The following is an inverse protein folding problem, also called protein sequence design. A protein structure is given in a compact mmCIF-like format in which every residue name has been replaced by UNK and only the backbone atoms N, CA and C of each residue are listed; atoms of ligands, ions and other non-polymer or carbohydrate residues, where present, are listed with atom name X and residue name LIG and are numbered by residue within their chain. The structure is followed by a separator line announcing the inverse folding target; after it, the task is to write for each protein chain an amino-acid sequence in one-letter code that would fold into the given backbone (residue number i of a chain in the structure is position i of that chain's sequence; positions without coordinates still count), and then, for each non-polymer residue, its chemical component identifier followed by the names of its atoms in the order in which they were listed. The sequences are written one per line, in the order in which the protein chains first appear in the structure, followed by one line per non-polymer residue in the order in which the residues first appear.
data_IF_309956614859
#
_entry.id   IF_309956614859
#
_cell.length_a   1.000
_cell.length_b   1.000
_cell.length_c   1.000
_cell.angle_alpha   90.00
_cell.angle_beta   90.00
_cell.angle_gamma   90.00
#
_symmetry.space_group_name_H-M   'P 1'
#
loop_
_entity.id
_entity.type
_entity.pdbx_description
1 polymer ?
#
# COMPACT_ATOMS: atom_id res chain seq x y z
N UNK A 1 -20.08 1.15 10.45
CA UNK A 1 -20.18 0.07 9.44
C UNK A 1 -20.90 -0.70 8.53
N UNK A 2 -22.04 -0.92 9.32
CA UNK A 2 -23.09 -1.74 9.43
C UNK A 2 -23.71 -0.78 8.02
N UNK A 3 -24.05 0.72 8.14
CA UNK A 3 -24.70 1.14 7.14
C UNK A 3 -23.64 0.50 5.29
N UNK A 4 -22.24 0.73 5.72
CA UNK A 4 -21.32 0.58 4.57
C UNK A 4 -21.69 -0.92 4.18
N UNK A 5 -21.87 -1.97 4.59
CA UNK A 5 -22.03 -3.08 4.71
C UNK A 5 -23.34 -3.26 4.07
N UNK A 6 -24.02 -2.97 4.19
CA UNK A 6 -25.44 -3.32 3.68
C UNK A 6 -25.92 -2.15 2.50
N UNK A 7 -24.75 -1.30 2.22
CA UNK A 7 -24.47 -0.50 0.94
C UNK A 7 -24.05 -1.10 -0.04
N UNK A 8 -23.23 -2.02 0.30
CA UNK A 8 -22.51 -2.72 -0.24
C UNK A 8 -23.12 -4.30 -0.80
N UNK A 9 -23.47 -4.82 -0.09
CA UNK A 9 -24.32 -5.96 -0.39
C UNK A 9 -25.20 -6.59 0.44
N UNK A 10 -26.07 -7.56 -0.39
CA UNK A 10 -27.32 -7.96 0.62
C UNK A 10 -26.58 -8.81 2.02
N UNK A 11 -26.67 -8.06 2.97
CA UNK A 11 -26.10 -8.92 3.94
C UNK A 11 -26.91 -9.10 5.31
N UNK A 12 -26.60 -10.03 6.25
CA UNK A 12 -27.53 -10.07 7.35
C UNK A 12 -26.36 -9.56 8.56
N UNK A 13 -26.38 -8.23 9.22
CA UNK A 13 -25.42 -7.35 9.51
C UNK A 13 -25.74 -7.73 11.44
N UNK A 14 -24.89 -8.55 11.88
CA UNK A 14 -25.12 -8.88 13.24
C UNK A 14 -24.20 -7.85 14.33
N UNK A 15 -24.85 -7.08 15.45
CA UNK A 15 -23.56 -6.72 15.74
C UNK A 15 -23.75 -7.05 17.59
N UNK A 16 -22.05 -7.68 17.72
CA UNK A 16 -22.12 -8.07 18.84
C UNK A 16 -21.67 -6.90 19.90
N UNK A 17 -22.80 -6.55 20.73
CA UNK A 17 -22.63 -5.88 22.11
C UNK A 17 -22.19 -6.73 23.31
N UNK A 18 -20.97 -6.25 23.90
CA UNK A 18 -20.71 -7.09 25.12
C UNK A 18 -20.20 -6.37 25.80
N UNK A 19 -20.61 -4.79 25.81
CA UNK A 19 -19.70 -3.37 26.40
C UNK A 19 -19.77 -3.78 27.84
N UNK A 20 -20.77 -4.51 28.90
CA UNK A 20 -20.94 -5.11 29.85
C UNK A 20 -19.40 -5.75 30.53
N UNK A 21 -19.17 -6.61 29.59
CA UNK A 21 -17.95 -7.57 29.76
C UNK A 21 -16.57 -6.75 28.93
N UNK A 22 -16.91 -5.70 28.50
CA UNK A 22 -15.48 -4.92 27.99
C UNK A 22 -15.24 -3.62 28.98
N UNK A 23 -16.27 -3.39 29.74
CA UNK A 23 -15.78 -2.30 30.48
C UNK A 23 -15.12 -2.60 32.19
N UNK A 24 -14.86 -4.14 31.88
CA UNK A 24 -14.33 -4.45 33.27
C UNK A 24 -12.49 -3.81 33.14
N UNK A 25 -11.80 -4.18 34.45
CA UNK A 25 -10.24 -3.78 34.48
C UNK A 25 -9.55 -5.04 33.14
N UNK A 26 -8.97 -4.60 32.28
CA UNK A 26 -8.60 -5.08 30.88
C UNK A 26 -7.80 -6.66 31.27
N UNK A 27 -7.67 -7.02 32.13
CA UNK A 27 -7.10 -8.31 32.50
C UNK A 27 -8.51 -9.44 32.49
N UNK A 28 -9.49 -8.78 33.15
CA UNK A 28 -10.70 -9.27 33.16
C UNK A 28 -11.49 -8.95 32.02
N UNK A 29 -11.79 -7.70 31.28
CA UNK A 29 -11.79 -8.25 30.34
C UNK A 29 -11.64 -8.56 28.61
N UNK A 30 -9.88 -8.84 28.66
CA UNK A 30 -9.02 -10.43 28.17
C UNK A 30 -9.69 -11.78 28.47
N UNK A 31 -10.35 -11.78 29.73
CA UNK A 31 -10.48 -13.27 29.69
C UNK A 31 -12.10 -13.26 29.64
N UNK A 32 -12.90 -12.42 29.34
CA UNK A 32 -14.00 -12.06 28.78
C UNK A 32 -14.72 -12.60 27.69
N UNK A 33 -13.63 -12.35 26.86
CA UNK A 33 -13.12 -12.74 24.73
C UNK A 33 -13.65 -13.95 25.23
N UNK A 34 -13.26 -15.03 26.11
CA UNK A 34 -13.70 -16.52 25.65
C UNK A 34 -14.90 -16.73 26.21
N UNK A 35 -15.37 -15.93 26.48
CA UNK A 35 -17.23 -16.32 27.01
C UNK A 35 -17.49 -15.88 25.79
N UNK A 36 -17.39 -14.43 25.36
CA UNK A 36 -18.59 -14.01 24.55
C UNK A 36 -18.42 -14.95 23.00
N UNK A 37 -16.87 -15.43 23.00
CA UNK A 37 -16.65 -15.88 21.52
C UNK A 37 -17.22 -17.43 21.86
N UNK A 38 -17.75 -18.24 22.72
CA UNK A 38 -18.34 -18.85 22.92
C UNK A 38 -19.94 -18.81 22.85
N UNK A 39 -20.39 -17.37 23.13
CA UNK A 39 -21.67 -17.10 22.57
C UNK A 39 -21.76 -16.66 21.53
N UNK A 40 -21.15 -16.21 20.83
CA UNK A 40 -21.57 -15.92 19.66
C UNK A 40 -21.01 -17.52 18.20
N UNK A 41 -20.36 -18.39 18.45
CA UNK A 41 -20.39 -19.53 18.24
C UNK A 41 -21.99 -20.72 18.78
N UNK A 42 -22.07 -20.11 19.93
CA UNK A 42 -23.28 -21.23 19.79
C UNK A 42 -24.96 -20.35 19.69
N UNK A 43 -24.35 -18.81 18.88
CA UNK A 43 -25.79 -17.90 18.08
C UNK A 43 -25.16 -19.11 16.62
N UNK A 44 -23.87 -18.59 16.05
CA UNK A 44 -23.99 -19.04 14.52
C UNK A 44 -24.26 -20.97 14.39
N UNK A 45 -24.01 -21.91 15.81
CA UNK A 45 -24.41 -22.85 15.41
C UNK A 45 -26.25 -23.37 15.46
N UNK A 46 -26.33 -22.11 16.05
CA UNK A 46 -28.05 -22.40 16.37
C UNK A 46 -28.66 -21.48 14.67
N UNK A 47 -27.90 -21.07 14.18
CA UNK A 47 -28.25 -20.20 12.91
C UNK A 47 -28.51 -21.38 11.83
N UNK A 48 -27.09 -22.22 11.85
CA UNK A 48 -26.92 -23.16 10.91
C UNK A 48 -27.55 -24.49 11.28
N UNK A 49 -28.34 -24.91 12.24
CA UNK A 49 -28.68 -26.39 12.41
C UNK A 49 -30.31 -25.33 12.51
N UNK A 50 -31.20 -24.39 12.81
CA UNK A 50 -31.99 -24.25 12.64
C UNK A 50 -32.82 -22.99 11.85
N UNK A 51 -31.95 -22.73 10.50
CA UNK A 51 -32.42 -21.69 9.95
C UNK A 51 -31.13 -22.10 8.74
N UNK A 52 -30.94 -23.13 8.35
CA UNK A 52 -30.59 -23.70 7.29
C UNK A 52 -28.95 -22.53 6.80
N UNK A 53 -28.28 -22.23 7.18
CA UNK A 53 -27.38 -21.16 7.68
C UNK A 53 -25.78 -21.98 7.26
N UNK A 54 -25.45 -21.46 6.01
CA UNK A 54 -24.22 -22.50 6.18
C UNK A 54 -22.80 -22.03 6.52
N UNK A 55 -21.67 -22.34 7.27
CA UNK A 55 -20.57 -22.18 8.28
C UNK A 55 -19.90 -20.99 7.12
N UNK A 56 -19.57 -21.32 6.19
CA UNK A 56 -18.71 -20.45 5.07
C UNK A 56 -19.53 -19.25 4.38
N UNK A 57 -20.63 -18.59 5.02
CA UNK A 57 -21.62 -18.01 4.94
C UNK A 57 -21.33 -16.94 5.79
N UNK A 58 -20.74 -17.21 7.00
CA UNK A 58 -20.39 -16.39 7.93
C UNK A 58 -19.10 -15.84 7.66
N UNK A 59 -18.84 -14.30 8.08
CA UNK A 59 -17.33 -13.48 8.09
C UNK A 59 -18.05 -12.94 9.35
N UNK A 60 -16.85 -12.90 10.39
CA UNK A 60 -16.48 -12.01 11.50
C UNK A 60 -16.11 -11.07 11.25
N UNK A 61 -16.06 -9.87 11.66
CA UNK A 61 -15.07 -8.29 11.84
C UNK A 61 -15.28 -7.97 13.14
N UNK A 62 -13.80 -8.31 13.97
CA UNK A 62 -13.67 -7.98 15.13
C UNK A 62 -12.75 -7.00 15.63
N UNK A 63 -12.59 -5.67 16.32
CA UNK A 63 -11.84 -5.05 16.55
C UNK A 63 -11.15 -5.09 17.67
N UNK A 64 -9.59 -4.76 18.02
CA UNK A 64 -9.18 -4.48 18.96
C UNK A 64 -9.42 -6.09 19.86
N UNK A 65 -9.67 -6.30 20.90
CA UNK A 65 -10.19 -7.55 21.57
C UNK A 65 -11.61 -8.16 21.32
N UNK A 66 -12.21 -7.56 20.56
CA UNK A 66 -12.85 -8.30 19.00
C UNK A 66 -12.11 -9.09 18.23
N UNK A 67 -11.25 -8.58 18.18
CA UNK A 67 -10.17 -9.93 16.62
C UNK A 67 -10.13 -10.83 17.97
N UNK A 68 -10.11 -11.58 19.08
CA UNK A 68 -9.80 -12.74 19.50
C UNK A 68 -11.25 -13.02 20.01
N UNK A 69 -12.09 -12.62 20.11
CA UNK A 69 -13.56 -13.26 20.43
C UNK A 69 -13.99 -13.43 19.22
N UNK A 70 -13.64 -13.01 18.11
CA UNK A 70 -13.47 -13.88 16.54
C UNK A 70 -13.01 -14.89 16.27
N UNK A 71 -11.05 -14.73 16.98
CA UNK A 71 -10.87 -16.34 16.95
C UNK A 71 -11.46 -17.67 17.71
N UNK A 72 -12.14 -17.21 18.84
CA UNK A 72 -12.52 -17.88 20.27
C UNK A 72 -13.94 -18.48 19.24
N UNK A 73 -14.51 -17.59 18.50
CA UNK A 73 -15.68 -18.31 18.11
C UNK A 73 -15.33 -18.83 16.84
N UNK A 74 -14.09 -19.53 16.18
CA UNK A 74 -13.91 -19.97 15.53
C UNK A 74 -13.58 -21.06 15.63
N UNK A 75 -12.75 -21.56 16.73
CA UNK A 75 -12.04 -22.62 16.99
C UNK A 75 -13.18 -23.20 18.28
N UNK A 76 -14.51 -22.90 18.26
CA UNK A 76 -15.49 -23.12 19.22
C UNK A 76 -16.35 -24.17 18.18
N UNK A 77 -16.56 -23.35 17.00
CA UNK A 77 -17.23 -24.09 15.78
C UNK A 77 -16.88 -25.66 15.28
N UNK A 78 -15.06 -24.93 15.52
CA UNK A 78 -14.59 -26.45 15.16
C UNK A 78 -14.50 -27.51 16.07
N UNK A 79 -14.14 -27.12 17.18
CA UNK A 79 -13.59 -28.33 18.40
C UNK A 79 -15.22 -29.22 18.57
N UNK A 80 -16.20 -27.76 18.87
CA UNK A 80 -18.02 -28.29 19.33
C UNK A 80 -18.29 -28.81 18.41
N UNK A 81 -18.56 -28.30 17.30
CA UNK A 81 -19.58 -28.84 16.09
C UNK A 81 -19.00 -28.95 14.98
N UNK A 82 -17.90 -29.32 14.77
CA UNK A 82 -17.00 -29.62 13.51
C UNK A 82 -17.56 -28.53 12.35
N UNK A 83 -17.53 -27.48 12.62
CA UNK A 83 -18.22 -26.67 11.56
C UNK A 83 -16.81 -25.60 11.43
N UNK A 84 -16.90 -24.73 10.15
CA UNK A 84 -15.69 -23.97 10.05
C UNK A 84 -16.09 -22.40 9.07
N UNK A 85 -15.85 -21.45 9.59
CA UNK A 85 -16.29 -20.16 9.34
C UNK A 85 -16.06 -19.87 7.97
N UNK A 86 -16.34 -19.05 7.26
CA UNK A 86 -16.08 -18.47 6.00
C UNK A 86 -15.09 -17.48 6.00
N UNK A 87 -15.03 -17.22 6.92
CA UNK A 87 -14.31 -15.37 7.30
C UNK A 87 -13.82 -14.76 8.44
N UNK A 88 -12.65 -14.30 9.06
CA UNK A 88 -12.40 -14.06 10.00
C UNK A 88 -11.83 -12.43 9.82
N UNK A 89 -12.44 -11.20 9.84
CA UNK A 89 -11.25 -10.20 9.70
C UNK A 89 -10.71 -9.70 10.91
N UNK A 90 -9.91 -9.45 11.35
CA UNK A 90 -8.84 -8.82 12.33
C UNK A 90 -8.38 -7.39 12.42
N UNK A 91 -9.18 -6.64 12.67
CA UNK A 91 -8.64 -5.05 12.75
C UNK A 91 -8.48 -4.29 14.08
N UNK A 92 -6.96 -4.27 14.28
CA UNK A 92 -5.54 -4.25 14.81
C UNK A 92 -5.80 -5.26 16.04
N UNK A 93 -5.73 -6.21 16.05
CA UNK A 93 -6.14 -7.68 17.48
C UNK A 93 -5.02 -7.08 18.42
N UNK A 94 -5.67 -6.54 19.73
CA UNK A 94 -4.69 -6.69 20.68
C UNK A 94 -3.40 -7.52 21.57
N UNK A 95 -2.47 -6.54 21.89
CA UNK A 95 -0.99 -6.93 22.46
C UNK A 95 -1.38 -7.22 23.37
N UNK A 96 -1.58 -6.55 24.40
CA UNK A 96 -1.56 -6.94 25.77
C UNK A 96 -2.93 -8.28 26.33
N UNK A 97 -1.75 -9.43 26.58
CA UNK A 97 -1.92 -10.57 27.30
C UNK A 97 -2.28 -11.28 25.75
N UNK A 98 -1.93 -11.05 24.45
CA UNK A 98 -2.23 -12.38 23.35
C UNK A 98 -1.09 -12.04 22.45
N UNK A 99 -0.23 -11.18 22.47
CA UNK A 99 0.88 -11.36 21.37
C UNK A 99 1.87 -12.59 22.15
N UNK A 100 2.57 -13.21 21.28
CA UNK A 100 3.34 -14.08 21.39
C UNK A 100 2.38 -15.42 22.60
N UNK A 101 1.82 -15.35 22.82
CA UNK A 101 0.79 -16.90 23.16
C UNK A 101 0.56 -17.75 22.03
N UNK A 102 0.41 -19.02 22.50
CA UNK A 102 -0.46 -19.84 21.93
C UNK A 102 -1.42 -19.37 21.17
N UNK A 103 -1.65 -20.32 20.07
CA UNK A 103 -2.84 -20.15 19.12
C UNK A 103 -4.16 -19.94 19.36
N UNK A 104 -4.25 -21.18 20.31
CA UNK A 104 -5.77 -21.16 21.27
C UNK A 104 -5.97 -19.94 22.39
N UNK A 105 -4.93 -19.02 22.62
CA UNK A 105 -5.49 -18.43 23.60
C UNK A 105 -5.74 -16.85 22.49
N UNK A 106 -5.86 -16.85 21.22
CA UNK A 106 -5.39 -15.65 20.16
C UNK A 106 -5.98 -15.83 18.86
N UNK A 107 -6.36 -14.61 18.00
CA UNK A 107 -6.79 -14.83 16.72
C UNK A 107 -5.48 -15.60 15.91
N UNK A 108 -5.73 -16.70 15.18
CA UNK A 108 -4.70 -17.42 14.45
C UNK A 108 -5.64 -17.62 12.65
N UNK A 109 -4.49 -18.27 11.80
CA UNK A 109 -5.24 -18.84 10.40
C UNK A 109 -6.52 -19.56 10.58
N UNK A 110 -5.98 -20.65 11.72
CA UNK A 110 -6.83 -22.02 12.02
C UNK A 110 -7.84 -22.02 11.91
N UNK A 111 -8.58 -20.94 12.74
CA UNK A 111 -10.41 -20.39 13.38
C UNK A 111 -11.03 -20.02 11.93
N UNK A 112 -10.68 -19.84 10.80
CA UNK A 112 -11.54 -19.35 9.52
C UNK A 112 -10.91 -20.17 8.35
N UNK A 113 -11.89 -20.52 7.34
CA UNK A 113 -11.27 -20.61 6.17
C UNK A 113 -10.67 -19.75 5.17
N UNK A 114 -10.50 -18.63 5.85
CA UNK A 114 -9.96 -17.18 5.82
C UNK A 114 -9.79 -16.05 6.57
N UNK A 115 -8.86 -15.94 7.11
CA UNK A 115 -8.13 -14.95 8.14
C UNK A 115 -7.50 -13.60 7.77
N UNK A 116 -7.98 -12.54 7.56
CA UNK A 116 -7.19 -11.24 7.62
C UNK A 116 -6.97 -10.27 8.65
N UNK A 117 -6.04 -9.77 8.82
CA UNK A 117 -5.70 -8.77 9.79
C UNK A 117 -4.67 -7.62 9.30
N UNK A 118 -5.65 -6.51 9.82
CA UNK A 118 -5.24 -5.08 9.58
C UNK A 118 -4.56 -4.79 10.73
N UNK A 119 -2.80 -4.33 10.36
CA UNK A 119 -2.31 -3.76 11.87
C UNK A 119 -2.03 -2.20 11.74
N UNK A 120 -2.71 -1.87 12.96
CA UNK A 120 -2.57 0.00 12.79
C UNK A 120 -1.58 0.86 13.73
N UNK A 121 -1.65 -0.36 15.10
CA UNK A 121 -1.22 0.25 16.11
C UNK A 121 -0.07 -0.28 16.82
N UNK A 122 0.92 -1.47 16.19
CA UNK A 122 1.81 -2.54 16.48
C UNK A 122 3.41 -1.40 17.03
N UNK A 123 2.98 -0.84 18.08
CA UNK A 123 3.73 -0.18 18.64
C UNK A 123 4.14 -1.68 20.28
N UNK A 124 5.22 -1.43 21.46
CA UNK A 124 4.90 -2.10 22.34
C UNK A 124 4.20 -1.17 22.50
N UNK A 125 3.44 -2.08 23.99
CA UNK A 125 2.08 -1.40 24.78
C UNK A 125 3.08 -0.38 25.90
N UNK A 126 4.20 -0.17 26.19
CA UNK A 126 5.08 0.51 27.08
C UNK A 126 5.37 1.88 25.93
N UNK A 127 4.93 1.86 24.52
CA UNK A 127 4.75 2.89 24.03
C UNK A 127 3.30 3.25 23.79
N UNK A 128 2.32 3.09 24.39
CA UNK A 128 1.32 3.09 24.32
C UNK A 128 0.70 2.59 22.75
N UNK A 129 1.43 1.64 22.65
CA UNK A 129 0.60 0.52 20.89
C UNK A 129 -0.58 -0.02 21.38
N UNK A 130 -1.70 -0.75 20.88
CA UNK A 130 -2.52 -1.20 21.50
C UNK A 130 -2.49 -2.87 20.63
N UNK A 131 -2.14 -2.56 19.28
CA UNK A 131 -2.67 -3.45 18.54
C UNK A 131 -1.23 -4.78 18.59
N UNK A 132 -1.08 -5.89 18.15
CA UNK A 132 -0.07 -6.76 18.24
C UNK A 132 0.83 -6.62 16.64
N UNK A 133 2.01 -6.67 16.82
CA UNK A 133 2.98 -6.63 15.69
C UNK A 133 3.20 -8.32 15.00
N UNK A 134 2.56 -9.94 15.72
CA UNK A 134 2.68 -10.47 14.95
C UNK A 134 1.53 -10.76 14.23
N UNK A 135 1.98 -11.77 13.32
CA UNK A 135 0.97 -12.06 12.03
C UNK A 135 -0.35 -13.02 12.80
N UNK A 136 -1.43 -12.81 12.71
CA UNK A 136 -2.66 -13.85 13.40
C UNK A 136 -3.77 -14.20 11.78
N UNK A 137 -2.90 -13.33 11.03
CA UNK A 137 -3.89 -14.30 9.52
C UNK A 137 -3.37 -15.33 8.71
N UNK A 138 -4.28 -15.54 8.08
CA UNK A 138 -3.58 -16.23 6.28
C UNK A 138 -2.93 -15.21 5.71
N UNK A 139 -3.32 -13.38 5.85
CA UNK A 139 -2.96 -12.40 5.17
C UNK A 139 -2.96 -11.05 6.30
N UNK A 140 -1.53 -10.27 6.34
CA UNK A 140 -1.28 -9.53 7.55
C UNK A 140 -1.11 -8.11 6.97
N UNK A 141 -1.78 -7.23 6.57
CA UNK A 141 -2.07 -5.80 6.18
C UNK A 141 -1.39 -4.72 7.36
N UNK A 142 0.32 -4.40 7.09
CA UNK A 142 0.85 -3.36 7.55
C UNK A 142 0.60 -1.93 7.69
N UNK A 143 -0.51 -1.30 7.29
CA UNK A 143 -0.62 0.16 6.50
C UNK A 143 0.65 0.96 7.33
N UNK A 144 1.06 1.73 6.35
CA UNK A 144 2.63 2.67 6.75
C UNK A 144 3.30 2.24 8.16
N UNK A 145 3.73 0.56 7.52
CA UNK A 145 4.86 -0.30 8.69
C UNK A 145 3.52 -0.85 9.70
N UNK A 146 2.65 -0.20 9.65
CA UNK A 146 1.53 -0.79 11.28
C UNK A 146 1.75 -0.70 12.32
N UNK A 147 2.46 0.78 12.66
CA UNK A 147 2.67 0.91 13.77
C UNK A 147 2.44 2.62 14.20
N UNK A 148 2.45 3.33 12.85
CA UNK A 148 2.16 5.07 12.98
C UNK A 148 1.30 5.25 12.04
N UNK A 149 -0.18 6.31 12.33
CA UNK A 149 -0.72 5.89 11.30
C UNK A 149 -0.46 7.78 11.04
N UNK A 150 -0.75 8.31 9.57
CA UNK A 150 -0.58 9.45 8.84
C UNK A 150 -1.60 9.89 9.83
N UNK A 151 -1.24 11.75 10.41
CA UNK A 151 -2.85 12.25 11.02
C UNK A 151 -3.06 11.83 12.55
N UNK A 152 -2.24 10.52 13.11
CA UNK A 152 -2.42 10.31 14.44
C UNK A 152 -1.32 10.94 15.15
N UNK A 153 -0.61 11.90 15.02
CA UNK A 153 0.78 12.54 15.59
C UNK A 153 -0.09 13.62 16.34
N UNK A 154 0.31 13.95 17.70
CA UNK A 154 -0.22 14.76 18.95
C UNK A 154 -0.10 16.22 18.07
N UNK A 155 1.00 16.71 17.32
CA UNK A 155 0.87 17.99 16.54
C UNK A 155 -0.16 17.92 15.75
N UNK A 156 -0.77 16.70 15.17
CA UNK A 156 -2.16 17.00 14.02
C UNK A 156 -2.83 17.60 14.38
N UNK A 157 -3.68 17.41 15.97
CA UNK A 157 -4.67 17.84 16.34
C UNK A 157 -5.14 18.91 16.10
N UNK A 158 -6.23 19.07 15.68
CA UNK A 158 -6.20 21.23 15.32
C UNK A 158 -7.41 21.70 16.67
N UNK A 159 -7.78 20.30 17.54
CA UNK A 159 -9.35 20.60 18.23
C UNK A 159 -8.79 21.35 19.77
N UNK A 160 -9.91 22.18 19.78
CA UNK A 160 -9.86 22.50 21.21
C UNK A 160 -10.80 21.44 22.21
N UNK A 161 -9.98 20.49 22.67
CA UNK A 161 -10.45 19.68 23.53
C UNK A 161 -10.88 20.57 24.88
N UNK A 162 -12.10 19.71 25.18
CA UNK A 162 -12.66 20.10 26.46
C UNK A 162 -12.31 19.64 27.96
N UNK A 163 -11.68 18.31 27.71
CA UNK A 163 -11.00 17.89 29.18
C UNK A 163 -9.96 16.96 28.54
N UNK A 164 -8.72 16.82 29.57
CA UNK A 164 -7.34 16.33 29.12
C UNK A 164 -7.47 14.46 29.66
N UNK A 165 -8.54 13.43 30.06
CA UNK A 165 -8.36 12.45 29.91
C UNK A 165 -9.34 12.24 28.07
N UNK A 166 -10.20 12.99 28.09
CA UNK A 166 -10.71 12.65 26.72
C UNK A 166 -9.33 12.84 25.55
N UNK A 167 -8.88 14.12 25.91
CA UNK A 167 -7.63 14.53 24.89
C UNK A 167 -6.68 12.91 25.15
N UNK A 168 -6.24 12.26 26.03
CA UNK A 168 -5.58 11.25 26.25
C UNK A 168 -6.19 9.93 25.80
N UNK A 169 -7.22 9.71 25.99
CA UNK A 169 -7.64 8.39 25.07
C UNK A 169 -8.15 8.81 23.34
N UNK A 170 -8.32 10.09 23.03
CA UNK A 170 -8.50 9.83 21.92
C UNK A 170 -6.82 10.14 21.35
N UNK A 171 -6.18 10.83 21.73
CA UNK A 171 -4.50 10.39 20.95
C UNK A 171 -3.90 9.39 21.16
N UNK A 172 -3.98 8.05 22.05
CA UNK A 172 -3.70 6.39 22.00
C UNK A 172 -4.45 6.11 21.54
N UNK A 173 -5.55 6.37 21.25
CA UNK A 173 -6.47 4.91 20.09
C UNK A 173 -6.44 5.60 18.91
N UNK A 174 -5.86 6.80 18.24
CA UNK A 174 -6.25 7.19 17.26
C UNK A 174 -5.54 6.22 16.28
N UNK A 175 -4.49 5.45 16.14
CA UNK A 175 -3.79 4.58 15.45
C UNK A 175 -4.34 3.30 15.62
N UNK A 176 -4.98 3.21 16.55
CA UNK A 176 -5.70 1.81 16.91
C UNK A 176 -7.01 1.92 15.80
N UNK A 177 -7.97 3.03 16.13
CA UNK A 177 -9.31 3.69 15.28
C UNK A 177 -9.00 3.33 14.24
N UNK A 178 -7.94 3.35 13.17
CA UNK A 178 -7.41 3.81 11.87
C UNK A 178 -7.82 2.37 11.27
N UNK A 179 -7.73 1.17 11.48
CA UNK A 179 -8.16 -0.31 11.24
C UNK A 179 -9.48 -0.27 10.82
N UNK A 180 -10.72 0.48 11.08
CA UNK A 180 -11.84 0.71 11.35
C UNK A 180 -12.05 1.65 10.47
N UNK A 181 -11.36 2.41 10.49
CA UNK A 181 -11.79 3.66 9.15
C UNK A 181 -11.17 3.62 7.26
N UNK A 182 -9.99 2.25 7.71
CA UNK A 182 -9.36 1.85 6.78
C UNK A 182 -10.31 0.55 5.97
N UNK A 183 -10.88 0.25 6.83
CA UNK A 183 -11.95 -0.97 6.24
C UNK A 183 -13.49 -0.51 5.86
N UNK A 184 -13.69 0.45 6.70
CA UNK A 184 -14.89 1.20 6.25
C UNK A 184 -14.95 1.82 4.90
N UNK A 185 -13.93 2.52 4.65
CA UNK A 185 -13.33 2.89 3.52
C UNK A 185 -13.24 2.21 2.22
N UNK A 186 -12.55 0.78 2.98
CA UNK A 186 -12.32 -0.34 1.77
C UNK A 186 -13.62 -0.85 0.77
N UNK A 187 -14.80 -1.15 1.50
CA UNK A 187 -16.21 -1.24 1.73
C UNK A 187 -16.83 -0.08 0.80
N UNK A 188 -16.69 1.23 1.08
CA UNK A 188 -17.17 2.43 0.23
C UNK A 188 -16.73 3.11 -1.39
N UNK A 189 -15.45 2.53 -1.37
CA UNK A 189 -14.75 2.72 -2.40
C UNK A 189 -14.67 1.18 -3.24
N UNK A 190 -14.91 0.22 -3.30
CA UNK A 190 -14.84 -0.72 -4.36
C UNK A 190 -14.94 -0.28 -5.66
N UNK A 191 -15.38 0.81 -6.04
CA UNK A 191 -15.84 1.14 -7.19
C UNK A 191 -14.62 1.94 -7.67
N UNK A 192 -14.00 2.69 -6.93
CA UNK A 192 -13.57 3.56 -6.68
C UNK A 192 -11.43 3.25 -7.66
N UNK A 193 -11.45 4.56 -8.38
CA UNK A 193 -10.00 4.18 -8.81
C UNK A 193 -8.92 4.21 -7.85
N UNK A 194 -9.37 4.58 -6.23
CA UNK A 194 -8.48 4.24 -5.16
C UNK A 194 -8.58 3.42 -4.42
N UNK A 195 -7.64 2.63 -4.56
CA UNK A 195 -8.15 1.17 -3.71
C UNK A 195 -6.56 1.10 -2.95
N UNK A 196 -6.46 0.32 -1.88
CA UNK A 196 -6.00 -0.09 -0.81
C UNK A 196 -4.72 -1.75 -1.03
N UNK A 197 -4.09 -1.23 -2.65
CA UNK A 197 -3.39 -2.09 -2.83
C UNK A 197 -2.01 -2.64 -1.77
N UNK A 198 -1.59 -3.58 -1.43
CA UNK A 198 -0.73 -3.59 -0.78
C UNK A 198 0.32 -4.91 -1.50
N UNK A 199 1.52 -5.03 -1.16
CA UNK A 199 2.89 -5.62 -1.94
C UNK A 199 3.24 -6.83 -0.60
N UNK A 200 3.08 -7.28 -0.82
CA UNK A 200 3.75 -8.91 -0.06
C UNK A 200 5.29 -8.80 -0.08
N UNK A 201 5.88 -8.17 1.41
CA UNK A 201 7.35 -7.47 1.81
C UNK A 201 7.50 -8.87 2.95
N UNK A 202 9.12 -8.23 2.87
CA UNK A 202 9.96 -9.09 3.87
C UNK A 202 9.71 -8.15 5.28
N UNK A 203 9.66 -6.61 5.36
CA UNK A 203 9.54 -5.73 5.85
C UNK A 203 9.43 -4.15 4.99
N UNK A 204 8.61 -3.21 6.23
CA UNK A 204 8.17 -1.76 5.46
C UNK A 204 9.50 -1.49 5.12
N UNK A 205 10.32 -1.12 5.52
CA UNK A 205 11.83 -0.56 4.57
C UNK A 205 12.49 -1.34 3.80
N UNK A 206 11.84 -2.73 3.21
CA UNK A 206 12.26 -3.21 1.77
C UNK A 206 11.06 -2.57 1.00
N UNK A 207 9.77 -2.45 1.57
CA UNK A 207 8.87 -1.87 0.87
C UNK A 207 9.20 -0.85 0.13
N UNK A 208 9.81 0.27 0.99
CA UNK A 208 9.67 1.86 0.87
C UNK A 208 11.38 1.80 -0.26
N UNK A 209 12.28 1.00 0.00
CA UNK A 209 12.98 0.56 -1.19
C UNK A 209 12.63 0.33 -2.52
N UNK A 210 11.32 0.01 -3.00
CA UNK A 210 11.08 -0.44 -4.38
C UNK A 210 11.09 -2.36 -4.53
N UNK A 211 11.28 -3.27 -3.30
CA UNK A 211 12.02 -4.07 -3.81
C UNK A 211 11.04 -5.24 -4.03
N UNK A 212 9.58 -5.06 -3.48
CA UNK A 212 8.67 -5.51 -3.05
C UNK A 212 7.55 -5.27 -4.41
N UNK A 213 7.38 -4.68 -5.09
CA UNK A 213 6.35 -3.62 -5.98
C UNK A 213 5.90 -4.87 -6.78
N UNK A 214 6.65 -5.79 -7.45
CA UNK A 214 5.81 -6.35 -8.51
C UNK A 214 5.18 -7.49 -7.95
N UNK A 215 3.58 -7.36 -8.59
CA UNK A 215 2.66 -8.16 -8.00
C UNK A 215 2.21 -9.21 -8.90
N UNK A 216 3.45 -10.02 -9.64
CA UNK A 216 3.64 -11.20 -9.94
C UNK A 216 2.58 -11.99 -10.97
N UNK A 217 2.59 -12.84 -11.83
CA UNK A 217 0.92 -13.55 -12.20
C UNK A 217 -0.15 -13.35 -12.29
N UNK A 218 -1.24 -13.18 -11.96
CA UNK A 218 -2.75 -13.27 -11.55
C UNK A 218 -2.65 -12.87 -9.98
N UNK A 219 -1.54 -11.49 -9.76
CA UNK A 219 -1.82 -10.79 -8.53
C UNK A 219 -0.92 -11.58 -7.51
N UNK A 220 0.17 -12.41 -7.44
CA UNK A 220 0.33 -13.61 -6.44
C UNK A 220 1.42 -13.16 -5.11
N UNK A 221 1.45 -11.79 -5.47
CA UNK A 221 2.15 -10.88 -4.79
C UNK A 221 1.70 -9.74 -4.67
N UNK A 222 0.59 -9.05 -4.64
CA UNK A 222 -0.42 -7.95 -4.26
C UNK A 222 -1.87 -8.87 -3.57
N UNK A 223 -1.98 -7.74 -2.71
CA UNK A 223 -3.60 -8.05 -1.97
C UNK A 223 -4.07 -6.95 -2.03
N UNK A 224 -5.65 -6.43 -2.15
CA UNK A 224 -6.66 -5.30 -1.94
C UNK A 224 -6.87 -5.43 0.06
N UNK A 225 -6.45 -4.87 0.77
CA UNK A 225 -6.40 -4.51 2.34
C UNK A 225 -8.03 -4.21 2.16
N UNK A 226 -8.87 -4.98 2.96
CA UNK A 226 -10.33 -4.36 3.67
C UNK A 226 -11.09 -5.59 3.12
N UNK A 227 -12.17 -5.26 2.95
CA UNK A 227 -13.43 -6.49 2.41
C UNK A 227 -13.17 -7.19 1.34
N UNK A 228 -11.98 -6.77 0.45
CA UNK A 228 -11.94 -7.40 -0.70
C UNK A 228 -10.71 -8.14 -0.41
N UNK A 229 -9.77 -8.30 0.54
CA UNK A 229 -9.12 -9.56 1.01
C UNK A 229 -9.15 -10.62 0.93
N UNK A 230 -10.27 -11.43 0.40
CA UNK A 230 -10.33 -12.59 0.20
C UNK A 230 -10.38 -12.98 -1.64
N UNK A 231 -10.28 -11.79 -1.78
CA UNK A 231 -9.86 -11.78 -3.49
C UNK A 231 -8.26 -12.81 -3.98
N UNK A 232 -7.48 -12.76 -2.72
CA UNK A 232 -5.85 -13.17 -2.52
C UNK A 232 -6.25 -14.73 -2.44
N UNK A 233 -7.42 -15.40 -2.05
CA UNK A 233 -7.43 -16.66 -1.75
C UNK A 233 -6.68 -17.54 -2.64
N UNK A 234 -7.76 -17.57 -4.12
CA UNK A 234 -6.82 -18.45 -5.26
C UNK A 234 -5.34 -18.43 -5.35
N UNK A 235 -4.66 -17.33 -4.88
CA UNK A 235 -3.14 -17.19 -5.25
C UNK A 235 -2.82 -17.85 -3.67
N UNK A 236 -3.12 -17.58 -2.82
CA UNK A 236 -2.71 -18.11 -1.18
C UNK A 236 -2.26 -19.62 -1.30
N UNK A 237 -2.43 -20.34 -1.86
CA UNK A 237 -2.20 -22.02 -1.44
C UNK A 237 -2.11 -22.21 -0.02
N UNK A 238 -0.98 -22.88 0.24
CA UNK A 238 -0.97 -23.80 1.95
C UNK A 238 -0.61 -21.94 2.65
N UNK A 239 -0.11 -21.05 2.12
CA UNK A 239 0.69 -20.19 3.19
C UNK A 239 -0.15 -19.20 4.02
N UNK A 240 0.27 -18.96 4.85
CA UNK A 240 0.05 -18.15 6.44
C UNK A 240 0.96 -17.22 6.47
N UNK A 241 0.74 -16.39 7.40
CA UNK A 241 1.30 -15.35 7.99
C UNK A 241 1.58 -14.73 6.79
N UNK A 242 1.09 -14.16 6.36
CA UNK A 242 1.83 -13.44 4.47
C UNK A 242 1.51 -11.98 4.86
N UNK A 243 2.44 -11.28 4.79
CA UNK A 243 3.17 -10.00 5.40
C UNK A 243 2.89 -9.04 4.16
N UNK A 244 2.15 -8.10 3.93
CA UNK A 244 1.54 -7.09 3.07
C UNK A 244 1.83 -5.47 3.77
N UNK A 245 2.10 -5.00 2.62
CA UNK A 245 2.43 -3.61 3.09
C UNK A 245 2.11 -2.20 2.00
N UNK A 246 2.18 -1.28 2.66
CA UNK A 246 1.07 0.11 1.78
C UNK A 246 1.19 0.80 2.24
N UNK A 247 1.23 2.34 1.62
CA UNK A 247 1.00 3.55 2.24
C UNK A 247 -0.22 4.24 2.44
N UNK A 248 -0.49 4.72 3.07
CA UNK A 248 -2.06 5.58 3.14
C UNK A 248 -1.46 6.83 3.73
N UNK A 249 -2.80 7.59 3.12
CA UNK A 249 -2.89 9.07 3.72
C UNK A 249 -3.19 9.38 5.06
N UNK A 250 -3.55 11.02 5.46
CA UNK A 250 -4.13 11.25 6.75
C UNK A 250 -5.31 11.27 6.97
N UNK A 251 -6.03 11.52 5.61
CA UNK A 251 -7.65 12.14 5.91
C UNK A 251 -8.21 11.17 4.70
N UNK A 252 -9.71 10.81 4.80
CA UNK A 252 -10.17 9.95 4.01
C UNK A 252 -10.15 10.74 2.03
N UNK A 253 -10.13 10.64 0.94
CA UNK A 253 -9.51 9.08 1.01
C UNK A 253 -8.32 8.75 1.22
N UNK A 254 -8.06 7.44 1.96
CA UNK A 254 -6.88 7.03 2.72
C UNK A 254 -5.94 6.73 2.19
N UNK A 255 -6.95 5.58 0.58
CA UNK A 255 -5.86 4.76 -0.26
C UNK A 255 -4.74 6.27 -1.07
N UNK A 256 -3.75 5.37 -1.18
CA UNK A 256 -2.62 5.95 -2.01
C UNK A 256 -2.07 5.61 -3.18
N UNK A 257 -1.76 6.18 -4.36
CA UNK A 257 -1.36 5.20 -5.36
C UNK A 257 0.58 5.24 -4.98
N UNK A 258 0.99 4.42 -5.55
CA UNK A 258 2.20 4.26 -5.45
C UNK A 258 2.80 4.04 -6.95
N UNK A 259 4.03 4.26 -6.78
CA UNK A 259 4.74 4.31 -8.27
C UNK A 259 6.07 3.90 -7.56
N UNK A 260 6.80 2.77 -8.54
CA UNK A 260 8.15 2.21 -8.29
C UNK A 260 9.20 3.15 -9.24
N UNK A 261 9.85 4.34 -9.03
CA UNK A 261 10.96 4.91 -9.54
C UNK A 261 12.18 4.15 -9.75
N UNK A 262 12.30 3.86 -11.15
CA UNK A 262 14.19 2.78 -11.07
C UNK A 262 15.04 3.85 -11.91
N UNK A 263 16.16 4.57 -10.83
CA UNK A 263 16.81 5.04 -11.79
C UNK A 263 18.15 4.13 -12.20
N UNK A 264 18.18 3.63 -13.41
CA UNK A 264 19.84 3.20 -13.72
C UNK A 264 21.20 4.39 -13.92
N UNK A 265 21.94 4.18 -12.95
CA UNK A 265 23.21 4.83 -12.91
C UNK A 265 23.98 4.36 -13.85
N UNK A 266 24.75 5.05 -14.81
CA UNK A 266 25.61 4.55 -15.67
C UNK A 266 26.72 5.00 -14.99
N UNK A 267 28.16 4.25 -15.50
CA UNK A 267 29.24 4.17 -15.18
C UNK A 267 29.84 4.63 -16.27
N UNK A 268 30.48 5.68 -16.40
CA UNK A 268 31.25 6.27 -18.11
C UNK A 268 32.95 6.37 -17.46
N UNK A 269 33.84 6.18 -18.83
CA UNK A 269 35.11 6.51 -17.65
C UNK A 269 35.17 7.88 -17.10
N UNK A 270 34.46 8.91 -16.94
CA UNK A 270 34.90 10.35 -16.36
C UNK A 270 33.63 10.09 -15.05
N UNK A 271 33.26 8.98 -14.84
CA UNK A 271 32.41 8.30 -13.52
C UNK A 271 33.18 8.23 -12.53
N UNK A 272 33.24 8.86 -11.49
CA UNK A 272 33.64 8.30 -10.34
C UNK A 272 33.03 6.54 -9.99
N UNK A 273 33.86 5.94 -8.94
CA UNK A 273 33.04 4.56 -8.68
C UNK A 273 31.34 4.77 -7.51
N UNK A 274 31.50 6.26 -7.10
CA UNK A 274 30.29 6.32 -6.52
C UNK A 274 30.64 7.54 -5.97
N UNK A 275 29.21 8.80 -5.76
CA UNK A 275 28.72 9.56 -5.49
C UNK A 275 28.14 9.85 -4.02
N UNK A 276 28.31 11.15 -3.31
CA UNK A 276 27.21 10.97 -2.43
C UNK A 276 26.05 12.66 -2.45
N UNK A 277 24.99 12.57 -1.66
CA UNK A 277 24.02 13.86 -1.98
C UNK A 277 22.60 13.16 -1.88
N UNK A 278 22.10 14.49 -2.67
CA UNK A 278 20.52 14.92 -2.14
C UNK A 278 19.90 14.13 -3.68
N UNK A 279 18.90 13.55 -3.76
CA UNK A 279 18.29 13.48 -5.32
C UNK A 279 16.32 14.27 -4.62
N UNK A 280 15.79 14.80 -5.49
CA UNK A 280 14.91 15.30 -5.78
C UNK A 280 13.94 14.30 -7.10
N UNK A 281 12.72 14.71 -7.22
CA UNK A 281 11.60 14.24 -8.66
C UNK A 281 10.54 14.89 -8.66
N UNK A 282 10.36 15.55 -10.04
CA UNK A 282 9.11 15.63 -10.36
C UNK A 282 8.78 14.61 -10.89
N UNK A 283 7.62 14.33 -10.93
CA UNK A 283 6.65 13.28 -12.09
C UNK A 283 5.28 14.18 -12.92
N UNK A 284 5.43 13.96 -14.11
CA UNK A 284 4.31 14.59 -14.55
C UNK A 284 3.65 12.96 -15.47
N UNK A 285 2.47 12.90 -15.28
CA UNK A 285 1.79 11.48 -15.83
C UNK A 285 0.80 12.51 -16.51
N UNK A 286 0.02 11.60 -17.18
CA UNK A 286 -1.49 11.76 -17.87
C UNK A 286 -2.78 12.13 -17.55
N UNK A 287 -2.27 12.15 -16.29
CA UNK A 287 -3.82 12.51 -15.52
C UNK A 287 -3.13 13.73 -14.56
N UNK A 288 -2.06 13.65 -14.17
CA UNK A 288 -1.84 14.67 -12.87
C UNK A 288 0.16 14.76 -13.06
N UNK A 289 0.18 15.72 -12.06
CA UNK A 289 2.02 15.70 -11.64
C UNK A 289 2.31 15.85 -10.29
N UNK A 290 3.43 15.25 -9.51
CA UNK A 290 3.92 15.31 -8.33
C UNK A 290 5.09 16.03 -8.44
N UNK A 291 5.35 17.24 -7.94
CA UNK A 291 6.59 17.76 -7.90
C UNK A 291 6.73 17.59 -6.15
N UNK A 292 8.28 18.19 -6.22
CA UNK A 292 9.53 18.08 -5.58
C UNK A 292 9.89 16.57 -3.87
N UNK A 293 9.35 15.57 -5.20
CA UNK A 293 9.60 14.37 -4.49
C UNK A 293 11.53 14.00 -4.10
N UNK A 294 11.26 13.75 -2.77
CA UNK A 294 12.69 13.95 -1.92
C UNK A 294 13.04 12.13 -1.88
N UNK A 295 13.95 12.25 -2.78
CA UNK A 295 14.18 10.17 -3.24
C UNK A 295 15.12 10.11 -2.16
N UNK A 296 15.69 10.83 -1.23
CA UNK A 296 16.25 10.75 -0.01
C UNK A 296 16.24 11.55 1.27
N UNK A 297 15.35 10.95 1.66
CA UNK A 297 14.10 11.60 2.59
C UNK A 297 15.50 11.09 4.07
N UNK A 298 16.11 9.91 3.99
CA UNK A 298 17.15 10.11 5.27
C UNK A 298 18.66 10.54 5.46
N UNK A 299 18.31 11.90 4.35
CA UNK A 299 19.68 12.60 4.15
C UNK A 299 20.60 12.23 3.29
N UNK A 300 21.71 12.63 3.10
CA UNK A 300 22.94 12.47 2.36
C UNK A 300 22.71 10.78 1.93
N UNK A 301 22.45 10.77 0.98
CA UNK A 301 22.61 9.11 0.07
C UNK A 301 23.98 8.60 -0.32
N UNK A 302 24.41 7.52 -0.43
CA UNK A 302 25.43 6.92 -0.99
C UNK A 302 25.12 6.68 -2.92
N UNK A 303 25.71 7.02 -3.46
CA UNK A 303 25.19 6.37 -5.11
C UNK A 303 26.10 5.48 -5.44
N UNK A 304 26.19 4.43 -6.11
CA UNK A 304 27.36 3.55 -6.93
C UNK A 304 26.88 3.63 -8.09
N UNK A 305 28.13 4.24 -8.93
CA UNK A 305 27.57 3.99 -10.82
C UNK A 305 27.31 2.90 -11.28
N UNK A 306 27.03 2.62 -12.24
CA UNK A 306 26.46 1.40 -12.80
C UNK A 306 25.50 0.62 -11.86
N UNK A 307 25.11 0.98 -10.78
CA UNK A 307 24.00 0.20 -10.43
C UNK A 307 22.73 0.84 -10.88
N UNK A 308 21.69 0.11 -10.61
CA UNK A 308 20.20 0.67 -10.29
C UNK A 308 19.23 1.17 -9.10
N UNK A 309 18.31 2.14 -8.81
CA UNK A 309 18.59 2.47 -7.34
C UNK A 309 16.54 2.18 -7.78
N UNK A 310 16.03 1.98 -6.83
CA UNK A 310 14.56 1.67 -6.44
C UNK A 310 14.25 2.60 -5.54
N UNK A 311 13.46 3.29 -5.65
CA UNK A 311 12.13 4.21 -4.71
C UNK A 311 10.71 4.51 -5.06
N UNK A 312 10.30 3.78 -3.62
CA UNK A 312 8.79 3.85 -3.82
C UNK A 312 8.38 5.72 -3.70
N UNK A 313 7.42 5.64 -4.47
CA UNK A 313 6.50 7.44 -4.31
C UNK A 313 5.44 7.08 -4.30
N UNK A 314 4.66 7.64 -3.37
CA UNK A 314 3.27 7.25 -2.79
C UNK A 314 2.49 8.63 -2.48
N UNK A 315 1.42 8.63 -3.51
CA UNK A 315 0.57 9.81 -3.46
C UNK A 315 -0.77 9.34 -3.93
N UNK A 316 -1.76 10.71 -3.12
CA UNK A 316 -2.83 10.90 -3.21
C UNK A 316 -3.74 10.82 -4.44
N UNK A 317 -3.01 10.89 -5.53
CA UNK A 317 -3.53 11.92 -6.94
C UNK A 317 -2.86 10.55 -8.05
N UNK A 318 -3.96 10.25 -8.83
CA UNK A 318 -3.51 9.26 -10.03
C UNK A 318 -2.77 10.03 -10.92
N UNK A 319 -1.24 10.00 -11.24
CA UNK A 319 -0.51 10.44 -11.86
C UNK A 319 -0.75 10.06 -13.77
N UNK A 320 -1.84 8.60 -13.93
CA UNK A 320 -1.56 7.98 -15.18
C UNK A 320 -0.38 7.48 -15.10
N UNK A 321 -0.20 7.48 -16.75
CA UNK A 321 1.16 6.95 -17.47
C UNK A 321 1.77 8.07 -17.42
N UNK A 322 3.14 8.02 -16.44
CA UNK A 322 3.90 8.80 -15.95
C UNK A 322 5.19 8.72 -17.20
N UNK A 323 5.30 9.91 -18.16
CA UNK A 323 5.81 10.09 -19.14
C UNK A 323 6.98 11.07 -19.31
N UNK A 324 7.15 11.97 -18.26
CA UNK A 324 7.86 13.01 -17.65
C UNK A 324 8.42 12.55 -16.31
N UNK A 325 10.07 12.68 -16.55
CA UNK A 325 10.59 12.86 -15.01
C UNK A 325 11.85 13.63 -15.61
N UNK A 326 11.70 14.35 -13.68
CA UNK A 326 12.58 15.55 -14.04
C UNK A 326 13.68 15.34 -12.87
N UNK A 327 14.59 15.12 -12.96
CA UNK A 327 15.47 14.47 -11.72
C UNK A 327 16.46 15.95 -11.02
N UNK A 328 16.49 16.25 -9.97
CA UNK A 328 17.82 16.99 -9.59
C UNK A 328 18.47 17.01 -8.65
N UNK A 329 19.58 17.27 -8.48
CA UNK A 329 20.98 16.61 -8.03
C UNK A 329 21.65 17.33 -6.71
N UNK A 330 21.94 17.08 -5.64
CA UNK A 330 22.53 17.96 -5.13
C UNK A 330 23.50 17.34 -4.49
N UNK A 331 25.39 17.51 -4.53
CA UNK A 331 26.31 16.76 -4.34
C UNK A 331 26.54 17.10 -2.22
N UNK A 332 26.89 16.39 -1.98
CA UNK A 332 27.39 17.23 -0.50
C UNK A 332 28.71 16.67 -0.29
N UNK A 333 28.93 17.81 0.00
CA UNK A 333 30.36 18.56 0.47
C UNK A 333 30.93 18.08 1.75
N UNK A 334 29.88 17.62 2.90
CA UNK A 334 30.37 17.35 3.95
C UNK A 334 30.99 15.90 4.01
N UNK A 335 32.48 15.87 4.74
CA UNK A 335 32.92 15.17 4.84
C UNK A 335 32.91 14.40 6.17
N UNK A 336 33.31 13.58 6.65
CA UNK A 336 32.65 12.81 8.06
C UNK A 336 33.54 12.17 8.17
N UNK A 337 34.73 12.87 9.36
CA UNK A 337 36.11 11.62 9.00
C UNK A 337 35.63 10.71 9.66
N UNK A 338 34.54 10.19 10.51
CA UNK A 338 34.53 8.88 10.95
C UNK A 338 33.57 8.02 10.34
N UNK A 339 33.72 8.63 9.05
CA UNK A 339 32.68 7.76 7.86
C UNK A 339 33.54 7.20 6.86
N UNK A 340 34.29 6.97 6.86
CA UNK A 340 35.99 6.16 5.82
C UNK A 340 35.51 6.06 4.97
N UNK A 341 34.14 5.13 4.36
CA UNK A 341 33.54 4.61 3.36
C UNK A 341 33.07 5.79 2.54
N UNK A 342 32.78 7.24 3.12
CA UNK A 342 32.18 7.98 2.84
C UNK A 342 33.05 9.08 2.01
N UNK A 343 34.56 9.12 2.55
CA UNK A 343 35.54 10.37 1.93
C UNK A 343 35.88 9.96 0.85
N UNK A 344 35.77 10.78 -0.07
CA UNK A 344 36.68 10.36 -1.56
C UNK A 344 37.87 11.40 -1.21
N UNK A 345 38.72 10.71 -1.94
CA UNK A 345 40.55 10.76 -1.28
C UNK A 345 41.22 11.83 -2.43
N UNK A 346 40.69 11.88 -3.51
CA UNK A 346 41.64 12.16 -4.47
C UNK A 346 41.55 13.13 -5.73
N UNK A 347 39.65 13.80 -5.58
CA UNK A 347 38.94 14.26 -6.46
C UNK A 347 37.91 13.95 -6.91
N UNK A 348 36.95 14.72 -6.38
CA UNK A 348 35.27 14.21 -6.48
C UNK A 348 34.93 14.40 -7.24
N UNK A 349 33.88 13.88 -8.04
CA UNK A 349 33.29 14.68 -8.66
C UNK A 349 31.75 15.01 -8.32
N UNK A 350 31.44 15.99 -8.69
CA UNK A 350 29.86 16.40 -8.42
C UNK A 350 29.12 16.29 -8.71
N UNK A 351 29.86 15.26 -10.10
CA UNK A 351 28.26 15.01 -10.92
C UNK A 351 27.66 13.35 -11.15
N UNK A 352 26.33 13.89 -11.00
CA UNK A 352 25.96 12.20 -11.10
C UNK A 352 25.56 11.64 -12.28
N UNK A 353 25.66 10.35 -12.99
CA UNK A 353 25.57 10.17 -13.90
C UNK A 353 24.53 8.88 -14.39
N UNK A 354 23.59 9.15 -15.19
CA UNK A 354 22.40 8.49 -15.30
C UNK A 354 21.72 7.77 -16.95
N UNK A 355 21.47 6.91 -17.15
CA UNK A 355 21.60 6.03 -18.47
C UNK A 355 19.70 5.91 -18.77
N UNK A 356 18.76 6.06 -17.76
CA UNK A 356 17.02 5.94 -18.15
C UNK A 356 16.94 5.80 -16.17
N UNK A 357 15.65 5.89 -16.70
CA UNK A 357 14.25 6.21 -15.35
C UNK A 357 13.10 5.29 -15.81
N UNK A 358 12.64 4.33 -15.21
CA UNK A 358 11.17 4.01 -15.60
C UNK A 358 10.38 4.15 -14.37
N UNK A 359 9.62 4.22 -14.65
CA UNK A 359 8.12 4.17 -13.71
C UNK A 359 7.15 3.49 -13.98
N UNK A 360 6.87 2.46 -12.36
CA UNK A 360 5.78 1.32 -12.51
C UNK A 360 4.81 1.83 -11.85
N UNK A 361 3.45 1.89 -12.41
CA UNK A 361 2.04 2.00 -11.79
C UNK A 361 1.70 0.64 -11.12
N UNK A 362 1.47 0.51 -9.77
CA UNK A 362 0.83 -0.28 -9.19
C UNK A 362 -0.67 -0.77 -9.63
N UNK A 363 -1.02 0.12 -9.87
CA UNK A 363 -2.80 -0.05 -10.31
C UNK A 363 -2.75 -1.35 -11.97
N UNK A 364 -2.01 -0.80 -12.41
CA UNK A 364 -1.97 -1.55 -13.67
C UNK A 364 -0.59 -2.23 -13.75
N UNK A 365 0.03 -2.06 -13.05
CA UNK A 365 1.31 -2.72 -13.72
C UNK A 365 2.36 -2.55 -14.78
N UNK A 366 1.83 -1.05 -15.44
CA UNK A 366 2.22 -0.68 -16.35
C UNK A 366 3.69 0.00 -16.08
N UNK A 367 4.81 -0.46 -17.05
CA UNK A 367 6.19 0.32 -17.00
C UNK A 367 6.25 1.05 -18.63
N UNK A 368 6.49 2.67 -17.90
CA UNK A 368 6.98 3.22 -18.77
C UNK A 368 8.27 3.98 -18.46
N UNK A 369 9.28 3.51 -19.53
CA UNK A 369 10.33 3.95 -19.58
C UNK A 369 11.21 5.43 -20.66
N UNK A 370 11.57 6.21 -19.41
CA UNK A 370 11.82 7.25 -19.92
C UNK A 370 13.83 7.62 -20.15
N UNK A 371 13.70 8.01 -20.78
CA UNK A 371 15.16 8.58 -21.37
C UNK A 371 15.52 10.00 -21.66
N UNK A 372 16.72 10.29 -21.18
CA UNK A 372 17.14 11.47 -21.22
C UNK A 372 17.35 12.29 -22.43
N UNK A 373 16.95 13.70 -22.16
CA UNK A 373 16.49 14.06 -23.56
C UNK A 373 18.33 14.94 -24.37
N UNK A 374 18.85 14.38 -25.17
CA UNK A 374 19.14 15.32 -26.40
C UNK A 374 19.06 15.05 -27.68
N UNK A 375 18.97 16.04 -28.32
CA UNK A 375 18.23 16.20 -30.05
C UNK A 375 19.33 15.64 -31.07
N UNK A 376 19.92 14.59 -31.06
CA UNK A 376 21.06 14.14 -31.33
C UNK A 376 21.29 12.56 -31.30
N UNK A 377 20.67 11.73 -31.65
CA UNK A 377 20.32 10.29 -32.09
C UNK A 377 21.76 10.20 -32.78
N UNK A 378 22.73 9.12 -31.87
CA UNK A 378 23.56 7.75 -32.29
C UNK A 378 23.41 7.07 -30.91
N UNK A 379 23.03 5.55 -31.28
CA UNK A 379 22.80 5.06 -30.37
C UNK A 379 23.73 3.96 -29.94
N UNK A 380 23.89 3.73 -28.61
CA UNK A 380 24.77 3.10 -27.48
C UNK A 380 24.48 3.27 -25.98
N UNK A 381 24.81 4.72 -25.77
CA UNK A 381 25.43 5.12 -24.23
C UNK A 381 25.16 6.32 -24.21
N UNK A 382 23.52 6.76 -24.21
CA UNK A 382 22.89 8.14 -23.91
C UNK A 382 23.08 7.81 -22.28
N UNK A 383 23.69 8.74 -21.55
CA UNK A 383 24.41 9.32 -20.36
C UNK A 383 24.21 10.77 -19.94
N UNK A 384 23.05 10.71 -19.53
CA UNK A 384 23.27 12.12 -18.91
C UNK A 384 23.43 11.82 -17.50
N UNK A 385 24.33 13.35 -18.09
CA UNK A 385 25.07 14.02 -16.90
C UNK A 385 24.69 15.07 -16.13
N UNK A 386 23.89 15.63 -14.30
CA UNK A 386 23.55 16.21 -13.59
C UNK A 386 24.93 16.49 -12.79
N UNK A 387 24.95 17.68 -13.11
CA UNK A 387 26.07 18.48 -12.07
C UNK A 387 25.63 18.81 -10.93
N UNK A 388 25.82 18.92 -9.83
CA UNK A 388 25.64 19.57 -8.48
C UNK A 388 24.90 20.68 -8.63
N UNK A 389 23.62 20.80 -8.26
CA UNK A 389 22.54 22.31 -8.22
C UNK A 389 22.30 22.11 -9.42
N UNK A 390 21.79 20.81 -10.54
CA UNK A 390 21.32 21.00 -11.20
C UNK A 390 20.34 20.24 -11.49
N UNK A 391 19.31 19.81 -12.93
CA UNK A 391 18.42 18.82 -12.91
C UNK A 391 18.56 18.38 -14.25
N UNK A 392 17.89 17.90 -14.27
CA UNK A 392 17.72 16.89 -16.17
C UNK A 392 16.40 16.58 -16.21
N UNK A 393 15.80 16.57 -17.87
CA UNK A 393 14.49 15.70 -17.94
C UNK A 393 15.12 14.68 -18.71
N UNK A 394 13.61 13.64 -18.45
CA UNK A 394 13.92 12.87 -18.95
C UNK A 394 12.34 12.03 -19.52
N UNK A 395 11.88 11.91 -21.02
CA UNK A 395 10.74 11.62 -21.54
C UNK A 395 10.73 10.63 -22.45
N UNK A 396 9.29 10.24 -22.39
CA UNK A 396 9.41 8.55 -23.36
C UNK A 396 9.88 8.97 -24.80
N UNK A 397 10.73 8.58 -25.61
CA UNK A 397 10.67 9.13 -26.88
C UNK A 397 9.70 8.64 -28.21
N UNK A 398 9.11 9.63 -28.85
CA UNK A 398 8.33 9.78 -29.88
C UNK A 398 8.52 7.86 -30.66
N UNK A 399 8.11 6.79 -30.78
CA UNK A 399 8.14 6.15 -31.54
C UNK A 399 8.02 6.50 -33.00
N UNK A 400 8.66 6.26 -33.77
CA UNK A 400 9.31 7.07 -35.26
C UNK A 400 8.02 6.33 -35.94
N UNK A 401 7.30 7.50 -36.65
CA UNK A 401 6.41 7.12 -37.23
C UNK A 401 7.06 6.41 -38.39
N UNK A 402 6.57 4.76 -38.54
CA UNK A 402 6.72 4.18 -39.87
C UNK A 402 5.67 4.56 -40.77
N UNK A 403 5.72 4.79 -41.78
CA UNK A 403 5.03 4.40 -43.15
C UNK A 403 5.10 3.46 -43.03
N UNK A 404 3.78 2.82 -43.12
CA UNK A 404 3.60 1.64 -44.10
C UNK A 404 3.11 1.72 -45.53
N UNK A 405 5.05 1.43 -46.06
CA UNK A 405 5.44 1.51 -47.66
C UNK A 405 4.29 0.42 -48.35
N UNK A 406 3.15 0.63 -47.95
CA UNK A 406 2.40 -0.12 -49.26
C UNK A 406 2.95 0.70 -50.33
N UNK A 407 3.68 -0.41 -51.24
CA UNK A 407 4.21 -0.53 -52.56
C UNK A 407 2.79 -0.87 -53.32
N UNK A 408 2.57 0.32 -53.80
CA UNK A 408 1.80 0.45 -55.08
C UNK A 408 1.43 1.87 -55.70
N UNK A 409 2.48 2.51 -56.38
CA UNK A 409 2.53 3.35 -56.90
C UNK A 409 2.03 3.28 -57.80
N UNK A 410 1.32 3.19 -58.92
CA UNK A 410 0.20 3.53 -59.12
C UNK A 410 -0.93 3.35 -59.82
N UNK A 411 -1.85 4.54 -60.00
CA UNK A 411 -3.28 4.58 -59.98
C UNK A 411 -4.44 5.27 -59.05
N UNK A 412 -4.90 5.97 -58.63
CA UNK A 412 -6.05 6.26 -59.10
C UNK A 412 -6.17 7.74 -58.26
N UNK A 413 -5.89 8.94 -58.89
CA UNK A 413 -6.38 10.34 -58.92
C UNK A 413 -7.61 10.29 -59.47
N UNK A 414 -8.37 10.06 -58.92
CA UNK A 414 -9.97 11.16 -59.46
C UNK A 414 -10.72 11.78 -57.91
N UNK A 415 -11.10 12.98 -58.21
CA UNK A 415 -11.32 13.75 -57.21
C UNK A 415 -12.86 13.00 -56.93
N UNK A 416 -13.41 13.24 -55.47
CA UNK A 416 -15.07 13.52 -55.50
C UNK A 416 -15.52 14.68 -55.27
N UNK A 417 -16.21 14.69 -55.83
CA UNK A 417 -16.87 16.05 -56.42
C UNK A 417 -17.86 16.35 -55.00
N UNK A 418 -17.68 17.55 -54.25
CA UNK A 418 -18.61 17.54 -52.85
C UNK A 418 -20.52 17.63 -53.25
N UNK A 419 -20.80 17.19 -52.78
CA UNK A 419 -22.36 17.36 -52.79
C UNK A 419 -22.61 17.51 -51.40
N UNK A 420 -22.54 19.11 -51.03
CA UNK A 420 -23.45 19.27 -49.84
C UNK A 420 -24.88 18.83 -49.65
N UNK A 421 -25.65 18.53 -48.95
CA UNK A 421 -27.50 17.92 -48.85
C UNK A 421 -27.44 18.90 -47.42
N UNK A 422 -28.18 19.98 -47.73
CA UNK A 422 -28.96 20.11 -46.54
C UNK A 422 -29.83 19.83 -45.80
N UNK A 423 -29.82 19.63 -44.88
CA UNK A 423 -31.18 18.80 -43.74
C UNK A 423 -32.29 19.87 -43.45
N UNK A 424 -33.49 20.17 -43.85
CA UNK A 424 -34.71 20.82 -43.48
C UNK A 424 -35.10 20.33 -42.41
N UNK A 425 -35.14 20.94 -41.24
CA UNK A 425 -36.07 20.22 -39.47
C UNK A 425 -37.55 20.98 -40.43
N UNK A 426 -38.60 20.48 -40.22
CA UNK A 426 -39.80 20.71 -40.27
C UNK A 426 -40.31 21.42 -38.57
N UNK A 427 -40.65 21.72 -38.29
CA UNK A 427 -41.89 22.06 -36.69
C UNK A 427 -42.54 21.30 -36.34
#
# INVERSE_FOLDING_TARGET
MTDALLDYMDFNVIVVDWNAGARAIYSQAAANTRLVGLEVASLIEYLITQRDCKAKGFHLIGHSLGSHISGYAGEALIKKYSQKLGRISGLDPAEPLFQSMPEFVRLDPSDAEFVDAIHTDSKSIIMLGYGMMDPVGHVDFYPNGGVDQPGCALMDFHENFENLDDVGRHLVACSHDRALQYYIESIRETNSTCKFIAHECSSYEKFKQGSCFVCGKENEHCSTMGIRADEFIPTLGDRKNVKFYLDTGKSSPYCKNHYLLEINLAKSDEAEQWVQGFMKTNLYGSKGELMDVDLTPDGSTKFVHGTQIKRLISTNSDLGNVNLVHIEWNYDHDINPLDLGKVCVLLCSDKIYLRSVSVIDDQNQSENHVVCGNSSVNSSDQICIIPSGKSKLFYQPCKPFVEEKTGDDRKFLRKPKSKFSFFKFPF
#
